data_IF_374903914372
#
_entry.id   IF_374903914372
#
_cell.length_a   1.000
_cell.length_b   1.000
_cell.length_c   1.000
_cell.angle_alpha   90.00
_cell.angle_beta   90.00
_cell.angle_gamma   90.00
#
_symmetry.space_group_name_H-M   'P 1'
#
loop_
_entity.id
_entity.type
_entity.pdbx_description
1 polymer ?
#
# COMPACT_ATOMS: atom_id res chain seq x y z
N UNK A 1 -10.19 8.20 4.86
CA UNK A 1 -9.80 9.36 5.68
C UNK A 1 -7.90 8.95 5.92
N UNK A 2 -7.61 7.93 5.86
CA UNK A 2 -5.84 7.88 5.71
C UNK A 2 -5.48 7.55 4.56
N UNK A 3 -5.66 7.24 3.70
CA UNK A 3 -5.30 7.38 2.27
C UNK A 3 -4.93 8.91 1.62
N UNK A 4 -5.81 9.76 2.31
CA UNK A 4 -5.30 10.97 1.79
C UNK A 4 -4.30 11.82 2.25
N UNK A 5 -3.97 11.07 3.46
CA UNK A 5 -2.56 12.09 4.44
C UNK A 5 -1.64 11.25 3.57
N UNK A 6 -1.20 9.77 3.66
CA UNK A 6 -0.12 9.10 2.63
C UNK A 6 -0.19 9.73 1.19
N UNK A 7 -1.35 10.40 0.67
CA UNK A 7 -1.10 11.07 -0.92
C UNK A 7 -0.97 12.27 -0.83
N UNK A 8 -1.08 12.95 0.39
CA UNK A 8 -0.87 14.44 0.50
C UNK A 8 0.71 14.62 0.74
N UNK A 9 2.06 13.62 0.77
CA UNK A 9 3.15 14.17 1.03
C UNK A 9 3.68 14.43 -0.08
N UNK A 10 4.25 15.75 -0.02
CA UNK A 10 4.87 16.32 -1.20
C UNK A 10 6.41 16.05 -1.32
N UNK A 11 6.97 14.86 -0.54
CA UNK A 11 8.27 13.92 -1.43
C UNK A 11 7.78 13.50 -2.37
N UNK A 12 8.80 13.65 -3.37
CA UNK A 12 8.83 13.13 -4.84
C UNK A 12 9.50 11.58 -5.21
N UNK A 13 10.15 11.37 -4.32
CA UNK A 13 10.77 9.83 -4.02
C UNK A 13 10.24 8.97 -3.42
N UNK A 14 9.28 8.39 -3.61
CA UNK A 14 8.19 7.65 -2.80
C UNK A 14 7.53 7.01 -3.64
N UNK A 15 7.88 5.42 -3.39
CA UNK A 15 7.12 4.63 -4.35
C UNK A 15 5.94 3.92 -3.21
N UNK A 16 4.58 4.24 -3.62
CA UNK A 16 3.77 3.25 -2.31
C UNK A 16 2.47 2.14 -3.16
N UNK A 17 2.97 1.17 -2.58
CA UNK A 17 2.29 -0.35 -2.94
C UNK A 17 1.27 -0.98 -1.93
N UNK A 18 0.05 -0.29 -2.91
CA UNK A 18 -1.30 -0.84 -1.80
C UNK A 18 -1.32 -2.19 -2.47
N UNK A 19 -1.65 -3.24 -1.65
CA UNK A 19 -1.96 -4.86 -1.77
C UNK A 19 -3.06 -5.08 -0.63
N UNK A 20 -3.96 -4.98 -1.82
CA UNK A 20 -5.76 -5.38 -1.21
C UNK A 20 -5.88 -7.20 -1.18
N UNK A 21 -5.81 -7.39 -0.19
CA UNK A 21 -5.84 -8.97 0.35
C UNK A 21 -7.65 -9.39 0.19
N UNK A 22 -8.14 -9.33 -0.54
CA UNK A 22 -9.82 -10.19 -0.99
C UNK A 22 -10.52 -9.00 -0.23
N UNK A 23 -10.65 -7.51 -0.02
CA UNK A 23 -11.69 -6.94 0.92
C UNK A 23 -12.84 -6.95 0.20
N UNK A 24 -13.77 -7.44 0.99
CA UNK A 24 -15.52 -7.77 0.72
C UNK A 24 -15.91 -6.57 0.20
N UNK A 25 -15.45 -5.65 0.43
CA UNK A 25 -15.87 -4.06 -0.14
C UNK A 25 -15.22 -3.16 -0.88
N UNK A 26 -15.79 -2.14 -0.93
CA UNK A 26 -15.25 -1.06 -2.23
C UNK A 26 -13.24 -0.50 -2.37
N UNK A 27 -12.89 -1.30 -1.38
CA UNK A 27 -11.59 -1.13 -1.29
C UNK A 27 -10.70 -1.18 -2.42
N UNK A 28 -10.98 -2.25 -3.64
CA UNK A 28 -10.23 -2.48 -4.65
C UNK A 28 -10.26 -1.51 -5.48
N UNK A 29 -11.99 -0.56 -5.69
CA UNK A 29 -11.55 0.22 -6.82
C UNK A 29 -11.00 1.75 -6.35
N UNK A 30 -11.65 1.77 -4.88
CA UNK A 30 -10.41 2.88 -4.39
C UNK A 30 -9.13 2.90 -5.02
N UNK A 31 -8.40 2.02 -4.74
CA UNK A 31 -7.01 1.48 -4.50
C UNK A 31 -6.81 1.83 -6.36
N UNK A 32 -7.65 1.59 -7.10
CA UNK A 32 -7.66 1.55 -8.72
C UNK A 32 -7.55 3.00 -8.51
N UNK A 33 -8.72 4.27 -8.03
CA UNK A 33 -8.45 5.29 -8.51
C UNK A 33 -7.47 5.97 -8.03
N UNK A 34 -6.76 5.71 -7.16
CA UNK A 34 -5.68 6.42 -6.66
C UNK A 34 -4.26 6.10 -7.77
N UNK A 35 -4.17 4.46 -7.98
CA UNK A 35 -3.15 4.56 -8.86
C UNK A 35 -2.93 5.16 -10.74
N UNK A 36 -4.56 5.26 -10.75
CA UNK A 36 -4.74 6.14 -11.96
C UNK A 36 -4.33 8.13 -11.66
N UNK A 37 -4.22 8.19 -10.31
CA UNK A 37 -4.00 9.86 -10.20
C UNK A 37 -2.89 9.97 -9.94
N UNK A 38 -2.10 8.74 -9.50
CA UNK A 38 -0.43 9.32 -8.91
C UNK A 38 0.30 8.19 -9.33
N UNK A 39 1.38 8.15 -10.48
CA UNK A 39 2.14 6.97 -11.19
C UNK A 39 2.92 6.35 -10.41
N UNK A 40 3.31 6.76 -8.68
CA UNK A 40 3.90 6.37 -7.65
C UNK A 40 3.39 5.60 -6.75
N UNK A 41 2.03 5.23 -7.61
CA UNK A 41 1.12 3.84 -6.80
C UNK A 41 0.53 2.57 -7.70
N UNK A 42 1.53 2.06 -7.38
CA UNK A 42 0.88 0.64 -7.46
C UNK A 42 -0.12 -0.12 -6.98
N UNK A 43 -1.23 -0.77 -7.36
CA UNK A 43 -1.73 -1.86 -7.11
C UNK A 43 -1.48 -3.13 -6.85
N UNK A 44 -1.54 -4.03 -5.94
CA UNK A 44 -1.86 -5.57 -6.51
C UNK A 44 -2.94 -6.26 -5.86
N UNK A 45 -3.99 -6.81 -6.45
CA UNK A 45 -5.03 -7.41 -5.74
C UNK A 45 -4.85 -8.86 -5.80
N UNK A 46 -5.19 -9.21 -4.57
CA UNK A 46 -4.74 -11.05 -4.47
C UNK A 46 -6.15 -11.34 -3.74
N UNK A 47 -6.27 -13.16 -3.56
CA UNK A 47 -7.32 -13.51 -3.19
C UNK A 47 -6.55 -13.25 -1.13
N UNK A 48 -7.76 -13.62 -0.12
CA UNK A 48 -7.42 -13.30 1.18
C UNK A 48 -6.71 -14.03 1.29
N UNK A 49 -5.44 -13.98 1.86
CA UNK A 49 -4.38 -15.28 2.45
C UNK A 49 -3.68 -14.45 3.38
N UNK A 50 -4.23 -13.10 4.13
CA UNK A 50 -3.77 -12.78 5.61
C UNK A 50 -2.62 -11.74 5.53
N UNK A 51 -2.47 -10.64 6.65
CA UNK A 51 -1.37 -9.79 6.36
C UNK A 51 0.20 -10.15 6.08
N UNK A 52 0.58 -11.06 6.44
CA UNK A 52 1.32 -11.53 6.14
C UNK A 52 1.86 -12.15 4.88
N UNK A 53 1.11 -12.61 4.15
CA UNK A 53 0.99 -12.46 2.61
C UNK A 53 1.14 -11.50 1.79
N UNK A 54 -0.07 -10.38 2.47
CA UNK A 54 -0.01 -9.37 1.43
C UNK A 54 1.24 -8.71 2.02
N UNK A 55 1.89 -8.56 2.92
CA UNK A 55 3.20 -8.08 2.80
C UNK A 55 4.59 -8.54 2.33
N UNK A 56 4.35 -9.61 2.12
CA UNK A 56 5.52 -10.64 0.98
C UNK A 56 4.90 -10.30 -0.45
N UNK A 57 4.18 -10.04 -0.95
CA UNK A 57 3.73 -9.93 -2.07
C UNK A 57 3.96 -7.89 -2.41
N UNK A 58 3.66 -6.84 -1.16
CA UNK A 58 4.35 -5.69 -1.20
C UNK A 58 5.94 -5.81 -1.59
N UNK A 59 6.56 -6.37 -0.38
CA UNK A 59 8.07 -6.59 -0.38
C UNK A 59 9.08 -7.32 -2.05
N UNK A 60 7.79 -8.51 -2.72
CA UNK A 60 8.32 -8.86 -4.26
C UNK A 60 8.45 -7.86 -5.10
N UNK A 61 7.80 -6.91 -5.17
CA UNK A 61 7.62 -5.75 -6.01
C UNK A 61 7.89 -4.43 -5.61
N UNK A 62 8.83 -4.35 -4.33
CA UNK A 62 9.39 -2.71 -4.33
C UNK A 62 11.06 -2.77 -4.73
N UNK A 63 10.65 -1.29 -4.91
CA UNK A 63 11.94 -1.23 -5.45
C UNK A 63 12.53 0.27 -4.62
N UNK A 64 12.00 0.46 -4.01
CA UNK A 64 12.33 1.37 -2.61
C UNK A 64 13.88 1.15 -1.75
N UNK A 65 14.27 1.94 -1.23
CA UNK A 65 15.19 2.02 0.44
C UNK A 65 14.76 1.65 1.23
N UNK A 66 13.64 1.75 1.44
CA UNK A 66 12.77 1.61 2.73
C UNK A 66 10.96 1.30 2.47
N UNK A 67 10.43 0.69 3.01
CA UNK A 67 9.10 0.05 3.56
C UNK A 67 8.46 0.56 4.93
N UNK A 68 7.27 0.79 4.52
CA UNK A 68 6.70 1.00 5.40
C UNK A 68 4.82 0.32 5.38
N UNK A 69 4.75 0.01 6.56
CA UNK A 69 3.33 -0.55 6.29
C UNK A 69 2.10 -0.02 6.97
N UNK A 70 1.24 0.44 6.47
CA UNK A 70 -0.21 0.65 6.89
C UNK A 70 -1.38 -0.21 6.47
N UNK A 71 -1.91 -0.15 7.30
CA UNK A 71 -3.17 -1.03 7.97
C UNK A 71 -4.67 -0.02 7.92
N UNK A 72 -5.33 -0.43 7.02
CA UNK A 72 -6.82 0.45 7.01
C UNK A 72 -8.02 -0.05 7.54
N UNK A 73 -7.58 -0.90 8.55
CA UNK A 73 -8.58 -0.99 9.56
C UNK A 73 -8.39 -0.76 11.47
N UNK A 74 -7.90 0.11 11.17
CA UNK A 74 -7.25 1.20 12.80
C UNK A 74 -6.20 1.96 11.75
N UNK A 75 -5.85 2.83 13.30
CA UNK A 75 -5.13 3.57 12.96
C UNK A 75 -3.55 3.37 13.46
N UNK A 76 -3.44 2.17 13.07
CA UNK A 76 -2.27 1.37 14.02
C UNK A 76 -1.03 1.23 12.68
N UNK A 77 -0.57 2.19 12.48
CA UNK A 77 1.19 2.51 11.82
C UNK A 77 2.21 1.57 12.11
N UNK A 78 2.44 0.16 11.16
CA UNK A 78 3.46 -0.67 11.71
C UNK A 78 4.71 -0.22 11.18
N UNK A 79 5.62 0.39 11.72
CA UNK A 79 7.26 0.73 11.66
C UNK A 79 7.50 0.56 9.93
N UNK A 80 9.22 1.32 10.02
CA UNK A 80 9.90 1.67 8.97
C UNK A 80 11.16 0.74 8.92
N UNK A 81 10.90 0.14 8.05
CA UNK A 81 12.19 -1.05 7.69
C UNK A 81 12.86 -0.83 6.33
N UNK A 82 14.26 -1.05 6.60
CA UNK A 82 14.89 -1.06 5.71
C UNK A 82 14.31 -2.16 4.78
N UNK A 83 14.46 -1.59 3.39
CA UNK A 83 14.48 -2.55 2.30
C UNK A 83 15.34 -3.66 2.01
N UNK A 84 15.42 -4.62 1.61
CA UNK A 84 16.34 -5.61 1.79
C UNK A 84 17.41 -5.16 0.52
#
# INVERSE_FOLDING_TARGET
RCLASVFAQTHSNLEVILVDDGSPDRCPEICDSYAQKDERIRVIHQSNTGVGAARNAGMSVMSGAYLFFLELRGNNMQGIYPGC
#
